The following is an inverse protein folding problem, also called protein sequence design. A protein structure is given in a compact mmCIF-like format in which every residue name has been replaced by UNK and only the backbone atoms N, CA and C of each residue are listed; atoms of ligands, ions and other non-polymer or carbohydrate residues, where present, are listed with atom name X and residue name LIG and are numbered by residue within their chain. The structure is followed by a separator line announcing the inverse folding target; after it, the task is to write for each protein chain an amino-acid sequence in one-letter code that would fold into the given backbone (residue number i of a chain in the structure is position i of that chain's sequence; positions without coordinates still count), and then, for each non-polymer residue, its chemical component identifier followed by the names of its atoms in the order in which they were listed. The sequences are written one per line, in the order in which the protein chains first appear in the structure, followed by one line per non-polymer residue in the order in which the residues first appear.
data_IF_750254568215
#
_entry.id   IF_750254568215
#
_cell.length_a   1.000
_cell.length_b   1.000
_cell.length_c   1.000
_cell.angle_alpha   90.00
_cell.angle_beta   90.00
_cell.angle_gamma   90.00
#
_symmetry.space_group_name_H-M   'P 1'
#
loop_
_entity.id
_entity.type
_entity.pdbx_description
1 polymer ?
#
# COMPACT_ATOMS: atom_id res chain seq x y z
N UNK A 1 10.42 2.36 17.96
CA UNK A 1 9.77 3.29 17.63
C UNK A 1 8.98 2.61 16.27
N UNK A 2 8.12 3.30 15.93
CA UNK A 2 6.87 3.00 15.78
C UNK A 2 6.64 3.36 14.30
N UNK A 3 6.51 2.77 12.88
CA UNK A 3 6.20 3.42 11.84
C UNK A 3 4.36 3.56 11.84
N UNK A 4 4.51 4.69 11.42
CA UNK A 4 2.89 5.27 11.37
C UNK A 4 2.49 5.74 10.03
N UNK A 5 1.20 5.48 10.20
CA UNK A 5 0.62 5.51 8.59
C UNK A 5 1.32 6.43 7.60
N UNK A 6 1.66 7.37 7.71
CA UNK A 6 2.18 8.13 7.27
C UNK A 6 3.58 7.76 6.19
N UNK A 7 4.26 7.23 7.43
CA UNK A 7 5.71 6.87 6.63
C UNK A 7 5.74 5.60 5.77
N UNK A 8 4.13 4.95 6.15
CA UNK A 8 3.89 3.91 5.07
C UNK A 8 3.62 4.09 3.99
N UNK A 9 2.98 5.54 3.83
CA UNK A 9 2.70 5.60 2.69
C UNK A 9 3.64 6.79 1.78
N UNK A 10 4.57 7.16 2.80
CA UNK A 10 5.79 7.78 2.21
C UNK A 10 6.75 6.95 1.34
N UNK A 11 6.71 5.62 1.98
CA UNK A 11 7.51 4.37 1.20
C UNK A 11 6.69 4.34 0.25
N UNK A 12 5.60 4.03 -0.09
CA UNK A 12 4.92 3.56 -1.17
C UNK A 12 4.71 3.95 -2.29
N UNK A 13 5.08 5.84 -1.60
CA UNK A 13 4.56 6.43 -2.70
C UNK A 13 6.42 6.60 -3.46
N UNK A 14 7.33 6.53 -2.62
CA UNK A 14 8.74 6.64 -3.25
C UNK A 14 8.72 5.00 -4.26
N UNK A 15 8.35 3.84 -3.78
CA UNK A 15 8.64 3.21 -4.77
C UNK A 15 7.90 3.39 -5.63
N UNK A 16 6.21 3.73 -6.05
CA UNK A 16 6.02 4.05 -7.29
C UNK A 16 6.90 4.65 -7.93
N UNK A 17 7.54 6.09 -7.39
CA UNK A 17 8.08 6.77 -8.23
C UNK A 17 8.98 6.72 -9.06
N UNK A 18 9.88 5.84 -8.35
CA UNK A 18 11.16 5.18 -8.74
C UNK A 18 11.65 5.30 -10.09
N UNK A 19 12.75 6.29 -10.38
CA UNK A 19 12.58 6.40 -12.24
C UNK A 19 14.09 5.65 -11.69
N UNK A 20 14.93 5.75 -13.14
CA UNK A 20 16.29 5.37 -13.40
C UNK A 20 17.33 5.11 -12.66
N UNK A 21 17.33 6.04 -11.80
CA UNK A 21 18.77 6.45 -10.87
C UNK A 21 18.84 5.59 -9.41
N UNK A 22 18.46 4.24 -9.51
CA UNK A 22 18.39 3.79 -8.36
C UNK A 22 19.48 2.89 -8.01
N UNK A 23 20.04 2.83 -6.64
CA UNK A 23 21.11 2.33 -6.49
C UNK A 23 20.11 0.56 -5.98
N UNK A 24 21.57 -0.34 -6.01
CA UNK A 24 21.36 -1.91 -6.29
C UNK A 24 20.41 -2.29 -5.06
N UNK A 25 21.27 -1.53 -3.67
CA UNK A 25 20.48 -1.95 -2.10
C UNK A 25 19.04 -1.53 -3.10
N UNK A 26 18.81 -0.12 -2.75
CA UNK A 26 16.91 0.63 -3.20
C UNK A 26 16.25 -0.56 -3.87
N UNK A 27 16.90 -1.38 -5.17
CA UNK A 27 16.29 -2.14 -6.00
C UNK A 27 15.95 -3.21 -5.62
N UNK A 28 16.97 -3.87 -4.67
CA UNK A 28 16.70 -4.69 -3.54
C UNK A 28 15.27 -4.92 -2.69
N UNK A 29 15.69 -3.40 -2.22
CA UNK A 29 14.39 -3.12 -0.72
C UNK A 29 13.42 -2.86 -1.74
N UNK A 30 13.44 -2.45 -2.77
CA UNK A 30 12.04 -2.31 -3.74
C UNK A 30 11.39 -3.27 -3.95
N UNK A 31 12.35 -4.25 -4.21
CA UNK A 31 11.93 -5.97 -4.61
C UNK A 31 11.17 -6.73 -3.70
N UNK A 32 12.09 -6.66 -2.49
CA UNK A 32 11.59 -7.35 -1.18
C UNK A 32 10.04 -6.20 -0.89
N UNK A 33 10.24 -5.22 -1.10
CA UNK A 33 9.22 -4.75 -0.60
C UNK A 33 7.36 -4.90 -1.43
N UNK A 34 7.60 -5.50 -2.65
CA UNK A 34 7.03 -5.72 -3.73
C UNK A 34 6.49 -7.22 -3.18
N UNK A 35 7.47 -8.24 -2.81
CA UNK A 35 7.10 -9.58 -2.51
C UNK A 35 6.17 -9.38 -1.33
N UNK A 36 6.82 -8.58 -0.04
CA UNK A 36 5.67 -9.03 0.96
C UNK A 36 4.57 -7.96 0.82
N UNK A 37 4.63 -6.78 -0.37
CA UNK A 37 2.74 -6.40 -0.15
C UNK A 37 2.12 -7.40 -0.80
N UNK A 38 2.96 -8.02 -1.92
CA UNK A 38 1.97 -9.54 -2.97
C UNK A 38 1.40 -10.12 -1.68
N UNK A 39 2.32 -10.71 -0.89
CA UNK A 39 1.80 -11.70 0.55
C UNK A 39 0.65 -11.30 1.14
N UNK A 40 1.00 -9.71 1.68
CA UNK A 40 0.31 -8.95 2.72
C UNK A 40 -1.28 -8.90 2.26
N UNK A 41 -1.51 -8.48 0.44
CA UNK A 41 -2.68 -8.27 0.26
C UNK A 41 -3.62 -9.37 -0.12
N UNK A 42 -2.98 -10.91 0.43
CA UNK A 42 -3.73 -12.02 0.26
C UNK A 42 -5.01 -12.45 1.87
N UNK A 43 -3.91 -11.54 2.87
CA UNK A 43 -4.19 -11.25 3.61
C UNK A 43 -5.79 -10.34 3.86
N UNK A 44 -6.04 -9.51 2.74
CA UNK A 44 -6.91 -8.66 2.94
C UNK A 44 -8.55 -9.32 2.43
N UNK A 45 -9.39 -8.51 2.81
CA UNK A 45 -10.83 -9.56 2.07
C UNK A 45 -10.52 -9.14 0.44
N UNK A 46 -11.85 -9.63 -0.16
CA UNK A 46 -12.01 -9.57 -1.78
C UNK A 46 -12.07 -8.08 -1.61
N UNK A 47 -12.80 -7.59 -1.22
CA UNK A 47 -13.41 -5.83 -1.36
C UNK A 47 -12.34 -4.50 -1.28
N UNK A 48 -11.59 -4.95 0.18
CA UNK A 48 -10.43 -4.42 0.59
C UNK A 48 -9.29 -4.61 -0.33
N UNK A 49 -9.30 -5.56 -0.92
CA UNK A 49 -7.97 -5.61 -2.16
C UNK A 49 -8.50 -5.10 -3.31
N UNK A 50 -9.45 -5.40 -3.51
CA UNK A 50 -9.88 -4.47 -4.61
C UNK A 50 -10.24 -3.12 -4.92
N UNK A 51 -10.12 -2.49 -3.45
CA UNK A 51 -10.55 -0.96 -3.47
C UNK A 51 -8.99 -0.67 -2.94
N UNK A 52 -8.38 -1.23 -2.79
CA UNK A 52 -7.01 -1.09 -2.47
C UNK A 52 -6.10 -0.91 -3.85
N UNK A 53 -6.60 -1.85 -4.58
CA UNK A 53 -5.65 -2.14 -5.96
C UNK A 53 -6.36 -0.76 -6.55
N UNK A 54 -7.54 -0.58 -7.05
CA UNK A 54 -7.91 0.56 -7.95
C UNK A 54 -7.94 2.32 -6.91
N UNK A 55 -7.81 2.42 -5.71
CA UNK A 55 -6.62 3.20 -5.64
C UNK A 55 -5.82 3.52 -5.63
N UNK A 56 -4.86 2.56 -5.07
CA UNK A 56 -3.04 2.84 -4.95
C UNK A 56 -2.71 2.16 -6.28
N UNK A 57 -2.99 1.29 -6.80
CA UNK A 57 -2.14 0.85 -8.03
C UNK A 57 -2.29 1.39 -9.03
N UNK A 58 -3.94 1.48 -9.54
CA UNK A 58 -4.21 1.78 -10.91
C UNK A 58 -4.51 3.49 -10.60
N UNK A 59 -4.35 4.38 -8.86
CA UNK A 59 -4.86 5.52 -9.06
C UNK A 59 -6.10 6.59 -9.07
N UNK A 60 -7.20 4.93 -9.05
CA UNK A 60 -8.91 5.75 -9.33
C UNK A 60 -8.92 6.65 -8.23
N UNK A 61 -9.83 7.77 -8.38
CA UNK A 61 -10.20 8.36 -7.40
C UNK A 61 -11.90 7.69 -6.28
N UNK A 62 -11.33 8.16 -5.12
CA UNK A 62 -12.17 7.45 -4.15
C UNK A 62 -14.15 7.67 -5.00
N UNK A 63 -14.40 8.92 -5.66
CA UNK A 63 -15.74 9.19 -6.06
C UNK A 63 -15.71 7.93 -7.38
N UNK A 64 -14.65 7.74 -8.15
CA UNK A 64 -14.77 7.25 -9.45
C UNK A 64 -15.03 5.63 -8.90
N UNK A 65 -14.44 5.24 -8.06
CA UNK A 65 -14.50 4.01 -7.39
C UNK A 65 -16.09 3.54 -6.55
N UNK A 66 -16.09 4.54 -5.98
CA UNK A 66 -17.67 4.45 -5.45
C UNK A 66 -18.76 4.41 -6.23
N UNK A 67 -18.18 4.76 -7.77
CA UNK A 67 -19.50 5.03 -8.59
C UNK A 67 -19.49 3.33 -9.17
N UNK A 68 -18.36 2.75 -9.57
CA UNK A 68 -17.24 1.58 -9.95
C UNK A 68 -18.33 0.48 -9.63
N UNK A 69 -18.20 0.76 -8.04
CA UNK A 69 -18.78 -0.65 -7.50
C UNK A 69 -20.13 -0.58 -6.59
N UNK A 70 -20.82 0.68 -7.00
CA UNK A 70 -22.25 1.21 -6.45
C UNK A 70 -22.15 1.48 -5.05
N UNK A 71 -20.85 1.86 -4.54
CA UNK A 71 -20.87 1.94 -2.83
C UNK A 71 -20.69 3.17 -2.57
N UNK A 72 -21.07 4.10 -1.64
CA UNK A 72 -20.63 5.19 -1.09
C UNK A 72 -19.33 5.56 -0.79
N UNK A 73 -18.86 6.72 -1.01
CA UNK A 73 -17.14 7.24 -0.69
C UNK A 73 -17.26 7.41 0.55
N UNK A 74 -17.64 7.38 1.33
CA UNK A 74 -17.72 6.89 2.89
C UNK A 74 -17.29 5.30 2.98
N UNK A 75 -18.16 4.12 2.18
CA UNK A 75 -17.73 3.03 2.58
C UNK A 75 -16.79 2.63 2.17
N UNK A 76 -16.21 3.48 0.38
CA UNK A 76 -14.82 2.76 0.01
C UNK A 76 -13.78 3.58 1.04
N UNK A 77 -13.76 5.06 1.10
CA UNK A 77 -13.07 5.18 2.34
C UNK A 77 -12.16 4.22 3.36
N UNK A 78 -13.54 3.54 3.96
CA UNK A 78 -14.01 3.09 4.82
C UNK A 78 -12.64 1.71 4.68
N UNK A 79 -12.80 1.03 3.53
CA UNK A 79 -12.48 0.18 2.80
C UNK A 79 -10.64 -0.25 3.15
N UNK A 80 -11.28 0.80 1.92
CA UNK A 80 -9.26 1.65 2.04
C UNK A 80 -8.45 1.87 3.49
N UNK A 81 -8.77 2.56 4.27
CA UNK A 81 -8.30 2.77 5.46
C UNK A 81 -8.36 1.24 6.47
N UNK A 82 -9.09 0.33 6.60
CA UNK A 82 -8.69 -0.84 6.66
C UNK A 82 -7.74 -1.85 6.16
N UNK A 83 -7.81 -1.63 4.77
CA UNK A 83 -6.44 -2.68 3.99
C UNK A 83 -5.26 -1.86 4.25
N UNK A 84 -5.32 -0.64 4.14
CA UNK A 84 -4.19 0.04 4.80
C UNK A 84 -3.54 -0.02 5.90
N UNK A 85 -4.43 0.07 6.62
CA UNK A 85 -4.15 -0.66 8.39
C UNK A 85 -3.51 -1.94 8.02
N UNK A 86 -4.04 -2.80 7.78
CA UNK A 86 -4.31 -4.28 7.33
C UNK A 86 -2.69 -4.23 6.99
N UNK A 87 -2.40 -4.11 5.83
CA UNK A 87 -0.70 -4.06 4.99
C UNK A 87 -0.14 -3.58 6.28
N UNK A 88 0.07 -2.53 6.47
CA UNK A 88 0.93 -1.54 7.46
C UNK A 88 1.39 -2.33 8.57
N UNK A 89 0.20 -2.78 8.80
CA UNK A 89 0.34 -4.20 10.02
C UNK A 89 1.30 -5.52 9.32
N UNK A 90 1.23 -6.26 8.89
CA UNK A 90 1.53 -7.42 7.99
C UNK A 90 2.94 -6.92 7.72
N UNK A 91 3.05 -6.05 6.79
CA UNK A 91 4.18 -5.44 6.44
C UNK A 91 5.45 -4.94 7.66
N UNK A 92 5.00 -4.55 8.73
CA UNK A 92 5.53 -3.98 10.10
C UNK A 92 6.45 -5.34 10.53
N UNK A 93 5.90 -6.54 10.03
CA UNK A 93 6.87 -7.84 10.25
C UNK A 93 7.92 -8.08 9.42
N UNK A 94 8.17 -7.47 9.14
CA UNK A 94 9.37 -7.92 8.16
C UNK A 94 10.03 -7.00 8.28
N UNK A 95 10.38 -5.41 8.78
CA UNK A 95 11.51 -4.84 9.46
C UNK A 95 11.48 -3.83 7.64
N UNK A 96 10.71 -4.52 7.09
CA UNK A 96 11.31 -3.29 5.19
C UNK A 96 11.28 -2.00 5.73
N UNK A 97 10.29 -1.71 5.78
CA UNK A 97 9.72 -0.23 6.52
C UNK A 97 10.62 0.45 7.08
N UNK A 98 10.83 -0.51 8.15
CA UNK A 98 11.86 0.44 9.15
C UNK A 98 13.26 0.81 8.83
N UNK A 99 13.77 -0.30 8.18
CA UNK A 99 15.30 -0.28 6.77
C UNK A 99 15.00 0.71 6.53
N UNK A 100 13.87 1.27 5.97
CA UNK A 100 13.60 2.57 4.94
C UNK A 100 13.83 3.35 5.47
N UNK A 101 13.54 3.48 6.45
CA UNK A 101 13.17 5.16 7.28
C UNK A 101 13.76 5.15 8.71
N UNK A 102 15.11 4.13 8.82
CA UNK A 102 16.23 4.45 9.82
C UNK A 102 17.04 5.26 9.61
#
# INVERSE_FOLDING_TARGET
KQVNELQFEDFMEYCENQESDVSPEDLLLYDEFLQQLKKSKNILSQREREIYELSREKHIPVKQIAEQLELSEQTVKNYLTSALKILRSEMLKYNIIFLFFL
#
